data_IF_254574337296
#
_entry.id   IF_254574337296
#
_cell.length_a   1.000
_cell.length_b   1.000
_cell.length_c   1.000
_cell.angle_alpha   90.00
_cell.angle_beta   90.00
_cell.angle_gamma   90.00
#
_symmetry.space_group_name_H-M   'P 1'
#
loop_
_entity.id
_entity.type
_entity.pdbx_description
1 polymer ?
#
# COMPACT_ATOMS: atom_id res chain seq x y z
N UNK A 1 -13.62 -17.25 -29.50
CA UNK A 1 -13.17 -16.79 -27.52
C UNK A 1 -12.72 -15.10 -27.56
N UNK A 2 -13.62 -14.55 -26.83
CA UNK A 2 -13.30 -13.09 -26.85
C UNK A 2 -12.78 -12.86 -25.29
N UNK A 3 -11.47 -12.17 -25.75
CA UNK A 3 -10.42 -11.76 -24.86
C UNK A 3 -10.95 -10.43 -24.24
N UNK A 4 -11.14 -10.22 -23.04
CA UNK A 4 -11.58 -9.03 -22.56
C UNK A 4 -10.09 -8.68 -21.82
N UNK A 5 -10.00 -7.21 -22.88
CA UNK A 5 -8.91 -6.76 -22.29
C UNK A 5 -9.05 -5.32 -21.36
N UNK A 6 -8.73 -5.10 -20.35
CA UNK A 6 -8.42 -3.55 -20.04
C UNK A 6 -7.56 -3.39 -19.44
N UNK A 7 -7.00 -2.09 -19.52
CA UNK A 7 -6.40 -1.38 -19.23
C UNK A 7 -6.44 -0.59 -17.58
N UNK A 8 -5.88 -0.91 -16.44
CA UNK A 8 -5.85 -0.73 -15.53
C UNK A 8 -4.83 0.92 -14.84
N UNK A 9 -4.79 1.36 -14.34
CA UNK A 9 -4.03 2.61 -13.38
C UNK A 9 -2.90 1.97 -12.60
N UNK A 10 -2.32 2.35 -12.30
CA UNK A 10 -1.11 1.42 -11.24
C UNK A 10 -0.79 2.78 -10.16
N UNK A 11 -1.42 4.00 -10.44
CA UNK A 11 -2.05 4.65 -9.43
C UNK A 11 -0.54 5.00 -8.11
N UNK A 12 0.55 5.56 -9.01
CA UNK A 12 2.10 5.90 -8.22
C UNK A 12 2.51 4.25 -7.71
N UNK A 13 2.16 3.17 -7.33
CA UNK A 13 2.52 2.17 -7.33
C UNK A 13 4.08 1.83 -7.76
N UNK A 14 5.19 1.61 -6.96
CA UNK A 14 6.45 1.58 -7.52
C UNK A 14 6.72 -0.22 -7.81
N UNK A 15 7.04 -0.94 -8.52
CA UNK A 15 7.62 -2.12 -8.28
C UNK A 15 9.14 -2.24 -8.06
N UNK A 16 9.87 -3.43 -7.23
CA UNK A 16 10.90 -3.78 -7.25
C UNK A 16 11.99 -3.19 -8.22
N UNK A 17 11.74 -3.72 -9.54
CA UNK A 17 12.29 -3.05 -10.36
C UNK A 17 12.36 -1.27 -10.68
N UNK A 18 11.50 -0.74 -10.18
CA UNK A 18 11.73 0.66 -10.37
C UNK A 18 12.23 1.06 -9.21
N UNK A 19 12.20 0.64 -7.69
CA UNK A 19 13.25 0.84 -6.94
C UNK A 19 14.89 0.91 -7.40
N UNK A 20 14.88 -0.35 -7.72
CA UNK A 20 16.18 -0.60 -8.32
C UNK A 20 16.83 0.89 -9.56
N UNK A 21 15.97 0.84 -10.09
CA UNK A 21 16.07 2.12 -11.35
C UNK A 21 16.11 3.44 -10.63
N UNK A 22 15.77 3.63 -9.51
CA UNK A 22 15.86 5.25 -8.87
C UNK A 22 16.97 4.77 -7.42
N UNK A 23 17.71 3.75 -7.84
CA UNK A 23 18.82 4.01 -6.37
C UNK A 23 19.62 4.76 -6.23
N UNK A 24 20.11 4.95 -5.28
CA UNK A 24 20.83 6.42 -5.37
C UNK A 24 20.34 7.74 -5.02
N UNK A 25 19.43 8.03 -5.16
CA UNK A 25 18.15 9.12 -5.56
C UNK A 25 17.75 9.67 -4.37
N UNK A 26 17.39 10.93 -4.25
CA UNK A 26 16.61 11.33 -3.08
C UNK A 26 15.25 11.27 -3.04
N UNK A 27 14.63 10.69 -3.93
CA UNK A 27 13.40 9.63 -4.19
C UNK A 27 13.34 8.48 -3.07
N UNK A 28 14.22 7.89 -3.87
CA UNK A 28 14.80 6.24 -2.65
C UNK A 28 14.51 6.76 -1.17
N UNK A 29 15.82 7.60 -0.71
CA UNK A 29 15.57 8.25 0.26
C UNK A 29 14.50 9.01 1.74
N UNK A 30 13.61 9.62 0.64
CA UNK A 30 12.40 9.81 0.86
C UNK A 30 11.21 8.46 0.95
N UNK A 31 11.39 7.40 0.32
CA UNK A 31 10.78 6.40 0.25
C UNK A 31 10.74 5.85 1.67
N UNK A 32 12.24 5.62 1.55
CA UNK A 32 13.02 4.99 2.93
C UNK A 32 12.65 5.21 4.23
N UNK A 33 12.58 6.91 4.51
CA UNK A 33 12.27 7.10 5.87
C UNK A 33 10.65 7.65 5.96
N UNK A 34 9.44 7.08 5.07
CA UNK A 34 8.55 7.48 5.10
C UNK A 34 8.39 5.63 5.02
N UNK A 35 8.55 4.94 5.59
CA UNK A 35 8.35 3.59 5.84
C UNK A 35 7.37 3.12 7.03
N UNK A 36 6.64 2.39 6.98
CA UNK A 36 5.55 1.66 7.97
C UNK A 36 5.57 -0.18 7.54
N UNK A 37 5.45 -1.12 8.54
CA UNK A 37 5.33 -1.86 8.62
C UNK A 37 3.61 -2.06 9.20
N UNK A 38 2.80 -3.07 8.41
CA UNK A 38 1.66 -3.09 8.93
C UNK A 38 1.40 -4.62 8.98
N UNK A 39 1.14 -5.73 10.05
CA UNK A 39 0.92 -6.82 10.74
C UNK A 39 -0.41 -6.86 10.59
N UNK A 40 -1.49 -8.28 9.48
CA UNK A 40 -2.68 -8.58 9.66
C UNK A 40 -2.75 -9.41 11.38
N UNK A 41 -3.65 -9.38 12.22
CA UNK A 41 -3.37 -10.52 13.40
C UNK A 41 -4.53 -11.14 13.42
N UNK A 42 -5.54 -11.00 12.42
CA UNK A 42 -6.67 -12.11 12.63
C UNK A 42 -6.48 -12.58 11.14
N UNK A 43 -6.16 -14.14 10.97
CA UNK A 43 -5.91 -14.68 9.97
C UNK A 43 -7.48 -15.10 8.84
N UNK A 44 -7.52 -14.14 8.04
CA UNK A 44 -8.82 -14.70 7.15
C UNK A 44 -8.78 -13.67 6.11
N UNK A 45 -9.14 -11.72 6.74
CA UNK A 45 -8.76 -11.23 5.42
C UNK A 45 -7.97 -10.26 4.57
N UNK A 46 -7.96 -10.70 3.29
CA UNK A 46 -6.87 -9.95 2.72
C UNK A 46 -7.36 -7.95 2.60
N UNK A 47 -6.12 -7.74 2.90
CA UNK A 47 -6.34 -5.85 2.90
C UNK A 47 -6.66 -5.68 1.50
N UNK A 48 -7.91 -5.05 1.47
CA UNK A 48 -7.99 -4.27 0.43
C UNK A 48 -6.81 -2.85 -0.22
N UNK A 49 -6.51 -3.38 -0.84
CA UNK A 49 -5.02 -2.40 -0.76
C UNK A 49 -5.74 -0.82 -1.76
N UNK A 50 -6.23 -1.27 -2.90
CA UNK A 50 -7.14 -0.15 -3.71
C UNK A 50 -7.72 0.70 -2.35
N UNK A 51 -8.58 0.25 -1.55
CA UNK A 51 -9.56 1.10 -0.31
C UNK A 51 -8.49 1.67 0.34
N UNK A 52 -7.44 1.14 0.70
CA UNK A 52 -6.31 1.80 2.09
C UNK A 52 -5.75 2.76 1.10
N UNK A 53 -5.17 2.59 -0.56
CA UNK A 53 -4.37 3.86 -1.30
C UNK A 53 -5.36 4.79 -1.43
N UNK A 54 -6.69 4.76 -1.34
CA UNK A 54 -7.66 5.74 -1.42
C UNK A 54 -7.17 6.88 -1.73
N UNK A 55 -6.89 8.27 -2.37
CA UNK A 55 -6.06 9.46 -1.94
C UNK A 55 -4.97 9.61 -1.55
N UNK A 56 -4.10 8.57 -2.08
CA UNK A 56 -2.69 8.59 -1.97
C UNK A 56 -2.22 9.33 -3.17
N UNK A 57 -1.62 10.23 -3.47
CA UNK A 57 -1.02 10.99 -4.31
C UNK A 57 0.23 10.86 -4.63
N UNK A 58 1.46 10.19 -4.16
CA UNK A 58 2.92 10.04 -4.31
C UNK A 58 2.87 8.79 -5.07
N UNK A 59 4.48 8.37 -5.18
CA UNK A 59 4.71 7.05 -5.48
C UNK A 59 4.74 6.09 -4.03
N UNK A 60 4.46 5.10 -4.27
CA UNK A 60 4.80 4.42 -2.97
C UNK A 60 5.28 2.78 -3.37
N UNK A 61 5.77 1.78 -2.47
CA UNK A 61 5.57 0.46 -2.86
C UNK A 61 5.12 -0.17 -1.55
N UNK A 62 4.85 -1.73 -2.02
CA UNK A 62 4.22 -2.72 -0.97
C UNK A 62 4.76 -3.84 -1.22
N UNK A 63 5.57 -4.30 -0.22
CA UNK A 63 6.36 -5.26 -0.43
C UNK A 63 5.52 -6.45 0.90
N UNK A 64 5.32 -7.84 0.28
CA UNK A 64 5.05 -8.99 0.87
C UNK A 64 6.75 -9.43 2.00
N UNK A 65 6.00 -9.82 3.46
CA UNK A 65 7.43 -9.64 3.98
C UNK A 65 7.70 -11.49 4.47
N UNK A 66 6.13 -11.45 4.92
CA UNK A 66 6.04 -12.89 5.65
C UNK A 66 4.97 -13.41 5.13
N UNK A 67 4.99 -14.79 4.74
CA UNK A 67 3.88 -15.73 3.96
C UNK A 67 2.86 -15.27 4.50
N UNK A 68 1.93 -14.26 5.24
CA UNK A 68 0.75 -13.74 5.31
C UNK A 68 0.41 -12.52 5.70
N UNK A 69 1.41 -11.94 6.80
CA UNK A 69 0.61 -10.97 7.71
C UNK A 69 1.94 -9.93 7.57
N UNK A 70 3.02 -9.89 7.67
CA UNK A 70 3.72 -8.81 7.32
C UNK A 70 3.69 -8.41 6.07
N UNK A 71 3.07 -6.72 6.14
CA UNK A 71 3.47 -5.83 4.88
C UNK A 71 4.59 -4.65 5.20
N UNK A 72 5.63 -4.16 4.09
CA UNK A 72 6.32 -3.16 4.33
C UNK A 72 5.92 -2.15 3.73
N UNK A 73 5.23 -1.27 3.88
CA UNK A 73 4.96 0.19 2.45
C UNK A 73 5.82 1.24 2.73
N UNK A 74 5.97 1.76 1.74
CA UNK A 74 6.76 3.13 1.42
C UNK A 74 6.08 4.18 0.86
N UNK A 75 6.14 5.52 1.26
CA UNK A 75 5.40 6.73 0.34
C UNK A 75 6.65 7.29 0.27
N UNK A 76 6.55 8.44 -0.70
CA UNK A 76 6.89 9.25 -1.49
C UNK A 76 7.15 10.20 -0.05
N UNK A 77 5.40 10.81 -0.20
CA UNK A 77 4.97 11.64 0.62
C UNK A 77 4.58 11.71 2.05
N UNK A 78 5.26 12.26 2.88
CA UNK A 78 4.92 12.33 4.43
C UNK A 78 3.34 11.81 4.41
N UNK A 79 2.33 13.08 3.45
CA UNK A 79 1.34 13.23 4.02
C UNK A 79 0.41 12.08 3.10
N UNK A 80 0.76 11.22 2.91
CA UNK A 80 0.22 9.89 1.96
C UNK A 80 0.13 8.58 3.14
N UNK A 81 1.43 9.24 4.31
CA UNK A 81 1.39 8.23 5.21
C UNK A 81 -0.15 8.35 6.23
N UNK A 82 -0.52 9.66 6.61
CA UNK A 82 -1.76 9.98 7.41
C UNK A 82 -2.51 9.63 6.97
N UNK A 83 -3.09 9.94 5.36
CA UNK A 83 -4.06 9.12 4.53
C UNK A 83 -4.28 7.98 4.83
N UNK A 84 -3.14 7.19 4.40
CA UNK A 84 -3.09 5.99 4.72
C UNK A 84 -4.10 4.85 5.93
N UNK A 85 -3.20 5.41 6.81
CA UNK A 85 -3.59 5.67 8.62
C UNK A 85 -4.99 5.64 8.77
N UNK A 86 -5.50 6.74 7.96
CA UNK A 86 -6.98 7.35 8.30
C UNK A 86 -7.64 5.95 7.59
N UNK A 87 -7.07 5.46 6.10
CA UNK A 87 -7.87 5.06 5.45
C UNK A 87 -8.11 3.05 6.44
N UNK A 88 -7.08 2.93 7.22
CA UNK A 88 -6.93 1.81 7.63
C UNK A 88 -7.64 1.98 9.07
N UNK A 89 -7.85 2.79 9.77
CA UNK A 89 -8.62 3.07 10.89
C UNK A 89 -10.26 3.10 10.51
N UNK A 90 -10.65 3.70 9.32
CA UNK A 90 -11.69 3.57 8.80
C UNK A 90 -12.14 2.09 8.78
N UNK A 91 -11.54 1.02 7.81
CA UNK A 91 -11.50 0.01 7.28
C UNK A 91 -12.01 -1.21 8.64
N UNK A 92 -11.29 -0.81 9.91
CA UNK A 92 -11.14 -1.33 10.85
C UNK A 92 -12.49 -1.23 11.68
N UNK A 93 -12.80 -0.02 11.43
CA UNK A 93 -14.08 -0.01 12.23
C UNK A 93 -15.29 -0.24 11.64
N UNK A 94 -15.21 -0.18 10.08
CA UNK A 94 -16.17 -0.71 8.86
C UNK A 94 -16.46 -2.39 9.52
N UNK A 95 -15.35 -3.00 9.61
CA UNK A 95 -15.54 -4.63 10.05
C UNK A 95 -16.11 -5.04 11.11
N UNK A 96 -15.99 -4.14 12.19
CA UNK A 96 -16.51 -4.07 13.19
C UNK A 96 -18.14 -4.03 13.35
N UNK A 97 -18.75 -3.07 12.65
CA UNK A 97 -19.72 -3.10 12.43
C UNK A 97 -20.44 -3.76 11.68
N UNK A 98 -19.82 -4.60 10.47
CA UNK A 98 -20.43 -5.84 9.90
C UNK A 98 -20.41 -7.52 10.92
N UNK A 99 -19.94 -6.97 11.89
CA UNK A 99 -20.16 -8.39 12.30
C UNK A 99 -21.05 -8.22 13.80
N UNK A 100 -22.18 -7.21 13.70
CA UNK A 100 -22.64 -6.91 15.00
C UNK A 100 -24.50 -7.30 14.23
#
# INVERSE_FOLDING_TARGET
>A
MNKNVRILDNSGSLSETDLQLISGTDLLLSLMRNRRLVMVTNGGTELDWSKLMTGVTGLYHIRRIDTDKLYQIWFELPMDIDRFEKNLLMAKLSDTHENE
#
